data_IF_952532359693
#
_entry.id   IF_952532359693
#
_cell.length_a   1.000
_cell.length_b   1.000
_cell.length_c   1.000
_cell.angle_alpha   90.00
_cell.angle_beta   90.00
_cell.angle_gamma   90.00
#
_symmetry.space_group_name_H-M   'P 1'
#
loop_
_entity.id
_entity.type
_entity.pdbx_description
1 polymer ?
#
# COMPACT_ATOMS: atom_id res chain seq x y z
N UNK A 1 9.47 10.21 -26.90
CA UNK A 1 9.09 9.69 -28.19
C UNK A 1 8.70 8.24 -27.90
N UNK A 2 10.00 7.60 -27.81
CA UNK A 2 10.03 5.71 -27.92
C UNK A 2 8.78 5.23 -27.10
N UNK A 3 9.31 5.59 -25.00
CA UNK A 3 8.24 5.45 -24.49
C UNK A 3 6.47 5.76 -24.60
N UNK A 4 6.35 7.37 -25.14
CA UNK A 4 5.31 7.14 -25.81
C UNK A 4 4.70 6.35 -27.17
N UNK A 5 5.33 5.75 -27.99
CA UNK A 5 4.75 4.94 -29.31
C UNK A 5 4.84 3.49 -28.43
N UNK A 6 5.31 2.65 -27.31
CA UNK A 6 5.80 1.89 -26.74
C UNK A 6 3.97 1.60 -26.18
N UNK A 7 3.66 2.44 -25.27
CA UNK A 7 2.66 2.54 -24.53
C UNK A 7 1.68 3.03 -25.15
N UNK A 8 1.38 3.75 -26.20
CA UNK A 8 0.24 3.75 -27.28
C UNK A 8 -0.24 2.51 -27.89
N UNK A 9 0.40 1.46 -27.70
CA UNK A 9 -0.02 0.64 -28.71
C UNK A 9 -0.96 -0.50 -28.00
N UNK A 10 -0.30 -0.78 -26.74
CA UNK A 10 -1.70 -1.06 -25.61
C UNK A 10 -2.45 -0.52 -25.41
N UNK A 11 -2.65 0.73 -25.19
CA UNK A 11 -3.62 1.58 -24.96
C UNK A 11 -4.65 1.75 -26.00
N UNK A 12 -4.38 1.71 -27.38
CA UNK A 12 -5.04 1.59 -28.39
C UNK A 12 -6.37 0.16 -28.31
N UNK A 13 -5.42 -1.04 -27.46
CA UNK A 13 -6.33 -2.02 -27.57
C UNK A 13 -7.04 -2.52 -26.44
N UNK A 14 -6.75 -1.55 -25.36
CA UNK A 14 -7.75 -1.01 -23.58
C UNK A 14 -8.50 -0.18 -23.68
N UNK A 15 -9.03 -0.36 -23.08
CA UNK A 15 -10.13 0.66 -22.89
C UNK A 15 -9.12 1.65 -21.94
N UNK A 16 -9.21 3.22 -22.35
CA UNK A 16 -8.66 4.28 -21.24
C UNK A 16 -8.47 4.26 -19.99
N UNK A 17 -10.37 4.42 -19.41
CA UNK A 17 -10.31 4.18 -18.03
C UNK A 17 -9.46 2.67 -17.22
N UNK A 18 -9.69 1.63 -17.83
CA UNK A 18 -9.10 0.50 -17.59
C UNK A 18 -7.38 0.77 -17.26
N UNK A 19 -6.61 1.84 -18.32
CA UNK A 19 -5.60 1.94 -18.33
C UNK A 19 -5.27 2.93 -17.41
N UNK A 20 -6.05 3.97 -17.23
CA UNK A 20 -5.34 4.86 -16.17
C UNK A 20 -5.58 4.49 -14.61
N UNK A 21 -6.58 3.30 -14.58
CA UNK A 21 -7.12 2.75 -13.09
C UNK A 21 -5.69 2.24 -12.76
N UNK A 22 -5.17 1.45 -13.53
CA UNK A 22 -3.75 0.27 -13.45
C UNK A 22 -2.45 1.62 -13.26
N UNK A 23 -2.41 2.41 -13.68
CA UNK A 23 -1.98 3.47 -13.44
C UNK A 23 -1.94 4.42 -11.92
N UNK A 24 -3.00 4.58 -11.44
CA UNK A 24 -3.24 5.20 -10.39
C UNK A 24 -2.89 4.27 -9.42
N UNK A 25 -3.39 3.01 -9.34
CA UNK A 25 -2.94 1.78 -8.43
C UNK A 25 -1.79 1.38 -8.07
N UNK A 26 -0.56 1.56 -9.61
CA UNK A 26 0.29 1.25 -9.96
C UNK A 26 0.89 2.72 -8.69
N UNK A 27 0.78 3.91 -8.92
CA UNK A 27 1.33 4.71 -8.28
C UNK A 27 1.17 5.20 -6.75
N UNK A 28 0.25 4.87 -6.23
CA UNK A 28 -0.28 4.66 -4.90
C UNK A 28 0.53 3.38 -4.63
N UNK A 29 0.17 2.23 -5.39
CA UNK A 29 1.09 1.05 -4.28
C UNK A 29 2.80 1.46 -3.94
N UNK A 30 3.44 2.28 -5.20
CA UNK A 30 5.04 2.60 -5.00
C UNK A 30 5.27 3.96 -3.99
N UNK A 31 4.17 4.52 -3.92
CA UNK A 31 4.29 5.30 -2.45
C UNK A 31 3.67 4.48 -1.35
N UNK A 32 2.85 3.94 -1.36
CA UNK A 32 2.83 3.25 0.33
C UNK A 32 4.14 1.93 0.50
N UNK A 33 4.94 1.74 -0.43
CA UNK A 33 6.37 0.71 -0.45
C UNK A 33 7.58 1.94 -0.20
N UNK A 34 7.16 3.09 -0.79
CA UNK A 34 8.18 3.96 -0.46
C UNK A 34 8.47 4.69 1.21
N UNK A 35 6.81 4.74 1.87
CA UNK A 35 6.38 5.04 2.94
C UNK A 35 7.19 4.07 3.95
N UNK A 36 6.25 2.73 3.56
CA UNK A 36 7.03 1.37 4.63
C UNK A 36 8.67 1.61 4.32
N UNK A 37 9.21 1.63 3.63
CA UNK A 37 10.72 1.55 3.74
C UNK A 37 11.23 3.05 4.18
N UNK A 38 10.82 4.06 4.67
CA UNK A 38 11.27 5.02 5.58
C UNK A 38 10.35 5.12 7.22
N UNK A 39 9.39 4.08 7.13
CA UNK A 39 9.32 3.76 8.41
C UNK A 39 10.37 2.70 9.22
N UNK A 40 10.70 1.79 8.26
CA UNK A 40 11.82 0.51 8.53
C UNK A 40 13.12 0.99 8.91
N UNK A 41 13.45 2.17 7.91
CA UNK A 41 15.05 3.09 8.01
C UNK A 41 14.85 4.29 9.43
N UNK A 42 13.37 4.34 9.99
CA UNK A 42 13.40 5.47 11.07
C UNK A 42 14.48 5.13 11.43
N UNK A 43 14.40 4.21 12.50
CA UNK A 43 15.17 4.11 13.92
C UNK A 43 16.57 4.33 13.42
N UNK A 44 17.16 4.12 12.11
CA UNK A 44 19.26 4.39 11.78
C UNK A 44 19.08 5.96 11.54
N UNK A 45 17.87 6.76 11.14
CA UNK A 45 17.63 8.18 10.87
C UNK A 45 17.88 8.80 11.88
N UNK A 46 17.18 8.22 12.92
CA UNK A 46 17.12 8.49 14.45
C UNK A 46 18.50 9.10 15.41
N UNK A 47 19.15 7.91 14.93
CA UNK A 47 20.47 7.38 15.71
C UNK A 47 21.53 7.98 14.66
N UNK A 48 21.73 8.14 13.32
CA UNK A 48 22.67 8.79 12.71
C UNK A 48 22.39 10.66 12.55
N UNK A 49 21.52 10.89 13.12
CA UNK A 49 21.29 12.63 13.70
C UNK A 49 21.14 13.53 12.48
N UNK A 50 20.90 12.51 11.40
CA UNK A 50 21.06 13.47 9.46
C UNK A 50 19.65 13.34 9.56
N UNK A 51 18.41 13.31 10.19
CA UNK A 51 17.03 13.53 10.21
C UNK A 51 16.92 14.83 9.96
N UNK A 52 16.46 15.06 8.81
CA UNK A 52 16.33 16.75 8.06
C UNK A 52 14.54 16.79 7.98
N UNK A 53 13.82 16.04 8.59
CA UNK A 53 12.27 16.36 8.88
C UNK A 53 12.12 16.81 10.00
N UNK A 54 10.93 17.48 10.21
CA UNK A 54 10.57 17.87 11.75
C UNK A 54 10.00 16.94 12.46
N UNK A 55 10.10 16.06 13.44
CA UNK A 55 9.79 14.99 13.85
C UNK A 55 7.92 14.94 14.79
N UNK A 56 7.73 14.96 14.40
CA UNK A 56 6.09 14.64 15.21
C UNK A 56 5.84 13.08 15.78
N UNK A 57 5.86 13.51 16.85
CA UNK A 57 5.46 11.78 17.47
C UNK A 57 3.79 11.35 16.50
N UNK A 58 4.22 10.09 15.94
CA UNK A 58 2.85 9.71 15.88
C UNK A 58 2.01 8.79 16.32
N UNK A 59 2.82 8.30 17.71
CA UNK A 59 2.07 7.84 19.15
C UNK A 59 0.54 7.92 19.37
N UNK A 60 0.69 9.36 19.53
CA UNK A 60 -0.61 10.02 20.35
C UNK A 60 -1.35 10.72 19.13
N UNK A 61 -1.04 10.72 18.13
CA UNK A 61 -1.63 11.81 17.27
C UNK A 61 -2.16 11.00 15.98
N UNK A 62 -2.07 9.62 15.66
CA UNK A 62 -2.75 8.45 15.09
C UNK A 62 -3.65 7.49 15.77
N UNK A 63 -3.81 7.62 16.97
CA UNK A 63 -5.06 7.30 18.24
C UNK A 63 -6.14 8.37 17.55
N UNK A 64 -5.68 9.88 18.15
CA UNK A 64 -6.44 10.61 18.23
C UNK A 64 -7.14 11.12 17.16
N UNK A 65 -6.77 10.99 15.87
CA UNK A 65 -7.24 10.94 14.81
C UNK A 65 -8.26 9.97 14.51
N UNK A 66 -7.88 8.83 14.62
CA UNK A 66 -8.66 7.57 14.72
C UNK A 66 -10.35 7.78 15.58
N UNK A 67 -10.12 8.29 16.62
CA UNK A 67 -11.07 8.23 17.69
C UNK A 67 -12.03 9.71 16.97
N UNK A 68 -11.49 10.56 16.65
CA UNK A 68 -12.12 11.87 16.08
C UNK A 68 -12.60 11.36 14.85
N UNK A 69 -12.36 10.66 13.92
CA UNK A 69 -12.75 9.96 12.66
C UNK A 69 -13.69 8.98 12.72
N UNK A 70 -13.70 8.45 14.15
CA UNK A 70 -14.40 7.43 14.50
C UNK A 70 -15.75 8.00 15.19
N UNK A 71 -15.40 9.29 15.91
CA UNK A 71 -17.05 9.89 16.37
C UNK A 71 -17.58 10.98 15.54
N UNK A 72 -16.55 11.54 14.90
CA UNK A 72 -17.60 11.69 13.69
C UNK A 72 -18.19 10.72 12.61
N UNK A 73 -17.83 9.43 11.99
CA UNK A 73 -18.23 8.76 11.80
C UNK A 73 -19.24 8.01 12.37
N UNK A 74 -19.58 7.77 13.80
CA UNK A 74 -20.48 7.58 14.58
C UNK A 74 -21.76 8.85 14.88
N UNK A 75 -21.23 9.85 14.62
CA UNK A 75 -22.39 11.39 14.39
C UNK A 75 -22.73 11.61 13.39
N UNK A 76 -22.23 10.92 12.02
CA UNK A 76 -22.97 11.09 10.84
C UNK A 76 -23.35 10.23 10.28
N UNK A 77 -22.60 9.10 10.38
CA UNK A 77 -22.61 7.62 9.67
C UNK A 77 -23.50 6.73 10.59
N UNK A 78 -24.48 6.59 11.35
CA UNK A 78 -24.84 5.46 12.57
C UNK A 78 -24.85 4.30 12.16
N UNK A 79 -25.20 3.75 11.10
CA UNK A 79 -25.14 3.13 10.56
C UNK A 79 -23.70 2.29 10.08
N UNK A 80 -23.12 3.28 10.31
CA UNK A 80 -21.75 2.10 9.49
C UNK A 80 -20.70 1.79 10.66
N UNK A 81 -21.29 1.91 12.01
CA UNK A 81 -20.58 0.92 12.54
C UNK A 81 -21.19 -0.32 13.12
N UNK A 82 -22.72 -0.08 12.93
CA UNK A 82 -23.57 -1.71 12.62
C UNK A 82 -22.73 -2.34 11.33
N UNK A 83 -22.72 -1.93 10.59
CA UNK A 83 -22.09 -2.40 8.91
C UNK A 83 -20.90 -2.87 9.68
N UNK A 84 -19.83 -2.06 9.82
CA UNK A 84 -18.49 -2.58 10.04
C UNK A 84 -18.42 -3.83 11.25
N UNK A 85 -19.29 -3.51 12.04
CA UNK A 85 -19.33 -5.00 12.93
C UNK A 85 -20.34 -6.03 12.49
N UNK A 86 -20.74 -6.08 11.60
CA UNK A 86 -21.52 -6.97 10.61
C UNK A 86 -20.31 -7.43 9.92
N UNK A 87 -19.03 -7.10 9.49
CA UNK A 87 -18.27 -7.18 8.56
C UNK A 87 -17.46 -8.88 8.47
N UNK A 88 -17.75 -9.62 9.08
CA UNK A 88 -17.86 -11.45 9.06
C UNK A 88 -19.47 -11.83 8.87
N UNK A 89 -19.87 -12.40 8.16
CA UNK A 89 -21.23 -12.72 7.49
C UNK A 89 -22.29 -12.44 7.75
N UNK A 90 -23.26 -12.16 6.76
CA UNK A 90 -24.80 -12.13 6.53
C UNK A 90 -25.25 -13.35 6.47
N UNK A 91 -25.78 -14.05 6.44
CA UNK A 91 -25.80 -15.76 6.44
C UNK A 91 -26.71 -15.25 5.45
N UNK A 92 -26.40 -16.11 4.49
CA UNK A 92 -27.04 -16.61 3.23
C UNK A 92 -26.17 -16.59 1.83
N UNK A 93 -25.30 -15.85 1.65
CA UNK A 93 -24.51 -15.82 0.43
C UNK A 93 -23.22 -16.81 0.36
N UNK A 94 -22.89 -16.97 -0.81
CA UNK A 94 -22.00 -17.92 -1.20
C UNK A 94 -20.52 -17.00 -0.87
N UNK A 95 -19.55 -17.42 0.12
CA UNK A 95 -18.29 -17.32 0.55
C UNK A 95 -17.52 -16.39 -0.78
N UNK A 96 -17.73 -17.02 -1.87
CA UNK A 96 -16.98 -16.28 -2.74
C UNK A 96 -17.13 -14.83 -3.69
N UNK A 97 -18.71 -14.85 -3.37
CA UNK A 97 -18.76 -13.32 -4.20
C UNK A 97 -19.02 -12.35 -3.28
N UNK A 98 -19.05 -12.39 -1.62
CA UNK A 98 -19.58 -11.53 -0.58
C UNK A 98 -17.77 -10.83 -0.02
N UNK A 99 -16.87 -12.09 -0.48
CA UNK A 99 -15.42 -11.69 -0.48
C UNK A 99 -15.29 -10.82 -1.41
N UNK A 100 -15.58 -10.78 -2.32
CA UNK A 100 -14.65 -9.80 -3.97
C UNK A 100 -15.16 -8.53 -4.10
N UNK A 101 -16.20 -8.13 -3.18
CA UNK A 101 -16.26 -6.49 -3.36
C UNK A 101 -15.97 -6.10 -1.58
N UNK A 102 -15.32 -6.48 -0.38
CA UNK A 102 -15.63 -6.11 0.91
C UNK A 102 -13.52 -6.54 1.22
N UNK A 103 -13.25 -7.42 0.16
CA UNK A 103 -11.48 -7.64 0.89
C UNK A 103 -11.10 -5.87 0.87
N UNK A 104 -10.50 -4.93 -0.26
CA UNK A 104 -10.26 -3.81 -0.10
C UNK A 104 -10.29 -3.04 0.97
N UNK A 105 -11.39 -2.65 1.84
CA UNK A 105 -12.09 -2.88 2.87
C UNK A 105 -11.35 -2.81 4.15
N UNK A 106 -11.29 -4.40 4.44
CA UNK A 106 -10.75 -5.28 5.56
C UNK A 106 -9.53 -5.16 5.15
N UNK A 107 -8.80 -5.04 4.36
CA UNK A 107 -7.30 -4.80 3.57
C UNK A 107 -6.49 -3.36 4.14
N UNK A 108 -7.65 -2.47 4.27
CA UNK A 108 -7.22 -1.24 4.86
C UNK A 108 -7.65 -1.27 6.27
N UNK A 109 -8.58 -2.04 6.36
CA UNK A 109 -8.93 -2.26 8.41
C UNK A 109 -7.26 -2.53 8.94
N UNK A 110 -7.30 -4.00 8.32
CA UNK A 110 -6.04 -3.89 8.76
C UNK A 110 -5.02 -3.89 8.64
N UNK A 111 -4.47 -2.96 7.61
CA UNK A 111 -3.73 -1.94 7.74
C UNK A 111 -3.37 -0.82 8.44
N UNK A 112 -4.65 -0.48 8.80
CA UNK A 112 -4.71 0.85 9.92
C UNK A 112 -4.49 0.00 10.99
N UNK A 113 -5.01 -0.60 11.91
CA UNK A 113 -5.16 -1.37 12.93
C UNK A 113 -3.30 -1.24 12.98
N UNK A 114 -2.87 -2.39 11.85
CA UNK A 114 -1.04 -2.89 12.16
C UNK A 114 -0.10 -1.13 11.98
N UNK A 115 -0.83 -0.56 11.24
CA UNK A 115 0.13 0.84 11.24
C UNK A 115 -0.41 1.60 13.02
N UNK A 116 -1.56 1.43 13.32
CA UNK A 116 -1.69 2.20 14.52
C UNK A 116 -1.02 1.23 15.80
N UNK A 117 -0.86 -0.15 15.64
CA UNK A 117 -0.73 -0.58 16.67
C UNK A 117 1.28 -0.16 16.86
N UNK A 118 1.76 -0.61 15.32
CA UNK A 118 3.37 -0.34 15.15
C UNK A 118 3.57 1.53 15.70
N UNK A 119 2.51 2.25 15.51
CA UNK A 119 2.93 3.09 15.72
C UNK A 119 3.16 3.67 17.15
N UNK A 120 2.31 2.92 17.82
CA UNK A 120 1.83 2.93 19.62
C UNK A 120 3.23 2.01 19.88
N UNK A 121 3.87 1.26 19.50
CA UNK A 121 5.13 0.27 19.89
C UNK A 121 6.07 0.53 19.42
N UNK A 122 6.27 1.60 18.23
CA UNK A 122 7.80 2.04 17.78
C UNK A 122 7.86 3.62 17.46
N UNK A 123 7.23 4.41 17.91
CA UNK A 123 7.14 5.66 18.19
C UNK A 123 7.57 6.21 17.11
N UNK A 124 6.58 5.92 15.40
CA UNK A 124 6.96 6.40 14.04
C UNK A 124 6.93 7.39 13.88
N UNK A 125 7.81 8.06 13.00
CA UNK A 125 7.32 9.13 12.43
C UNK A 125 6.19 9.27 11.79
N UNK A 126 5.33 10.56 12.02
CA UNK A 126 3.65 11.02 11.50
C UNK A 126 3.81 10.91 10.32
N UNK A 127 4.80 11.94 9.18
CA UNK A 127 4.47 11.82 7.64
C UNK A 127 4.74 10.55 6.82
N UNK A 128 5.68 9.98 6.94
CA UNK A 128 5.20 8.38 6.52
C UNK A 128 3.64 7.60 6.91
N UNK A 129 3.83 7.68 7.85
CA UNK A 129 3.06 6.93 8.74
C UNK A 129 0.94 7.32 7.57
N UNK A 130 0.76 8.79 7.73
CA UNK A 130 0.00 9.13 7.01
C UNK A 130 -0.06 9.00 5.37
N UNK A 131 1.21 8.89 5.27
CA UNK A 131 1.20 8.66 3.30
C UNK A 131 0.85 7.03 2.83
N UNK A 132 1.19 6.33 4.18
CA UNK A 132 0.61 4.77 4.02
C UNK A 132 -0.71 4.63 4.13
N UNK A 133 -1.60 5.45 5.35
CA UNK A 133 -2.69 5.41 5.27
C UNK A 133 -3.48 5.94 4.06
N UNK A 134 -3.19 7.01 3.87
CA UNK A 134 -3.52 8.02 3.13
C UNK A 134 -4.17 7.04 1.39
N UNK A 135 -2.65 6.73 1.11
CA UNK A 135 -2.83 6.30 -0.08
C UNK A 135 -3.39 4.35 -0.36
N UNK A 136 -3.08 3.91 0.73
CA UNK A 136 -4.16 2.77 1.04
C UNK A 136 -5.57 2.72 1.45
N UNK A 137 -6.01 4.16 1.58
CA UNK A 137 -7.24 4.10 1.24
C UNK A 137 -7.64 4.52 0.28
N UNK A 138 -7.09 5.10 -0.79
CA UNK A 138 -7.18 5.50 -2.31
C UNK A 138 -7.37 4.23 -2.82
N UNK A 139 -6.46 3.12 -2.29
CA UNK A 139 -6.28 2.10 -2.92
C UNK A 139 -7.73 1.27 -2.47
N UNK A 140 -8.59 1.70 -1.38
CA UNK A 140 -9.82 0.33 -1.38
C UNK A 140 -10.99 1.56 -2.47
N UNK A 141 -10.80 2.40 -3.18
CA UNK A 141 -11.82 2.76 -3.78
C UNK A 141 -11.59 2.51 -5.14
N UNK A 142 -10.84 1.34 -5.82
CA UNK A 142 -10.31 0.76 -6.88
C UNK A 142 -10.79 -0.68 -6.91
N UNK A 143 -11.55 -0.97 -7.66
CA UNK A 143 -12.30 -2.08 -8.24
C UNK A 143 -11.40 -3.19 -7.70
N UNK A 144 -11.70 -4.84 -7.31
CA UNK A 144 -10.74 -5.64 -7.14
C UNK A 144 -10.59 -6.27 -8.73
N UNK A 145 -11.43 -5.90 -9.81
CA UNK A 145 -11.07 -6.07 -11.57
C UNK A 145 -9.29 -5.35 -11.22
N UNK A 146 -9.12 -3.95 -11.05
CA UNK A 146 -8.00 -3.40 -10.86
C UNK A 146 -6.77 -4.56 -10.38
N UNK A 147 -6.59 -4.47 -9.40
CA UNK A 147 -6.04 -5.06 -8.27
C UNK A 147 -5.68 -6.75 -8.68
N UNK A 148 -6.45 -7.10 -9.28
CA UNK A 148 -6.12 -8.73 -9.83
C UNK A 148 -5.32 -8.31 -10.96
N UNK A 149 -5.48 -7.50 -12.29
CA UNK A 149 -4.99 -7.46 -13.65
C UNK A 149 -3.92 -6.30 -13.03
N UNK A 150 -3.42 -5.83 -11.93
CA UNK A 150 -2.25 -5.08 -11.22
C UNK A 150 -1.48 -6.20 -10.91
N UNK A 151 -1.73 -7.18 -10.10
CA UNK A 151 -1.24 -8.36 -9.31
C UNK A 151 -0.30 -9.34 -10.40
N UNK A 152 -1.58 -9.44 -11.59
CA UNK A 152 -0.75 -10.11 -12.60
C UNK A 152 0.44 -9.58 -13.51
N UNK A 153 0.20 -8.30 -13.85
CA UNK A 153 1.48 -7.87 -14.58
C UNK A 153 2.52 -7.42 -13.68
N UNK A 154 2.21 -7.12 -12.48
CA UNK A 154 3.55 -7.58 -10.75
C UNK A 154 4.07 -8.32 -11.09
N UNK A 155 3.41 -9.62 -11.30
CA UNK A 155 4.13 -11.40 -10.91
C UNK A 155 4.91 -11.21 -12.48
N UNK A 156 4.41 -10.88 -13.56
CA UNK A 156 5.18 -10.70 -14.68
C UNK A 156 6.51 -9.96 -14.66
N UNK A 157 6.35 -8.67 -14.43
CA UNK A 157 6.97 -8.11 -14.38
C UNK A 157 8.52 -8.75 -13.11
N UNK A 158 7.96 -9.31 -12.46
CA UNK A 158 8.66 -9.54 -11.02
C UNK A 158 9.64 -11.08 -11.71
N UNK A 159 8.81 -11.73 -12.38
CA UNK A 159 9.43 -12.88 -12.99
C UNK A 159 10.65 -13.06 -14.06
N UNK A 160 9.98 -11.68 -15.12
CA UNK A 160 11.16 -11.01 -15.91
C UNK A 160 12.38 -10.81 -15.16
N UNK A 161 12.00 -9.50 -14.34
CA UNK A 161 13.24 -9.27 -13.67
C UNK A 161 14.46 -10.00 -12.89
N UNK A 162 12.97 -10.92 -12.27
CA UNK A 162 13.99 -12.59 -11.79
C UNK A 162 14.93 -12.95 -12.66
N UNK A 163 14.13 -13.66 -14.16
CA UNK A 163 14.46 -14.39 -15.08
C UNK A 163 15.99 -13.53 -15.35
N UNK A 164 15.72 -11.92 -15.61
CA UNK A 164 17.07 -11.64 -16.15
C UNK A 164 18.32 -11.39 -15.09
N UNK A 165 17.38 -10.61 -13.97
CA UNK A 165 18.85 -10.57 -12.29
C UNK A 165 19.45 -11.95 -12.17
N UNK A 166 18.85 -13.43 -12.27
CA UNK A 166 19.11 -14.29 -11.96
C UNK A 166 20.88 -14.71 -13.07
N UNK A 167 20.05 -14.37 -14.43
CA UNK A 167 21.29 -14.40 -15.25
C UNK A 167 22.63 -13.58 -15.15
N UNK A 168 22.60 -12.29 -15.02
CA UNK A 168 23.44 -11.02 -14.55
C UNK A 168 23.46 -10.65 -13.36
N UNK A 169 23.32 -11.59 -12.35
CA UNK A 169 23.70 -11.19 -10.83
C UNK A 169 25.36 -11.37 -10.34
N UNK A 170 25.96 -10.18 -10.76
CA UNK A 170 27.64 -10.19 -10.41
C UNK A 170 27.73 -9.92 -8.20
N UNK A 171 26.83 -10.35 -8.07
CA UNK A 171 26.85 -10.67 -6.63
C UNK A 171 28.43 -11.94 -5.78
N UNK A 172 28.30 -12.89 -7.35
CA UNK A 172 29.58 -14.22 -6.79
C UNK A 172 30.43 -13.72 -7.56
N UNK A 173 30.79 -12.08 -8.35
CA UNK A 173 32.23 -12.26 -9.09
C UNK A 173 32.78 -11.66 -7.74
N UNK A 174 32.13 -10.87 -6.55
CA UNK A 174 33.23 -10.17 -5.67
C UNK A 174 33.98 -11.13 -3.89
N UNK A 175 33.44 -12.19 -3.92
CA UNK A 175 33.99 -13.31 -3.24
C UNK A 175 34.99 -14.04 -3.84
N UNK A 176 35.00 -14.26 -5.19
CA UNK A 176 35.82 -14.81 -5.88
C UNK A 176 37.34 -13.87 -6.01
N UNK A 177 37.18 -12.29 -5.96
CA UNK A 177 37.98 -11.22 -6.43
C UNK A 177 38.63 -10.92 -4.88
N UNK A 178 39.02 -11.27 -4.07
CA UNK A 178 39.49 -11.64 -2.62
C UNK A 178 40.06 -9.94 -2.17
N UNK A 179 38.90 -9.09 -2.01
CA UNK A 179 38.94 -7.87 -1.79
C UNK A 179 38.44 -7.28 -0.46
N UNK A 180 39.00 -8.21 0.59
CA UNK A 180 38.44 -7.55 2.40
C UNK A 180 40.23 -6.60 2.94
#
# INVERSE_FOLDING_TARGET
IITGIVVAIPALFMNLTEVTDLASIGTLFAFVVVCAGVLFKDKEFNESGTRFVPYVNAQYILPLILIVVGAALFYFYPDALTDLMTVAAKEGESWLGAFSHKIPLIVFLILTAVMTVLSLIKKLSLIPVLGVLSCGYLMTELGITNWLRFGVWMLVGLAIYLLYGYRHSKLHNREAAGQI
#
